data_IF_205842765556
#
_entry.id   IF_205842765556
#
_cell.length_a   1.000
_cell.length_b   1.000
_cell.length_c   1.000
_cell.angle_alpha   90.00
_cell.angle_beta   90.00
_cell.angle_gamma   90.00
#
_symmetry.space_group_name_H-M   'P 1'
#
loop_
_entity.id
_entity.type
_entity.pdbx_description
1 polymer ?
2 non-polymer ?
3 non-polymer ?
4 water ?
#
# COMPACT_ATOMS: atom_id res chain seq x y z
N UNK A 1 18.22 21.17 -9.77
CA UNK A 1 17.87 20.06 -8.86
C UNK A 1 16.83 19.18 -9.49
N UNK A 2 17.13 18.02 -9.56
CA UNK A 2 16.19 17.05 -10.09
C UNK A 2 15.15 16.78 -9.04
N UNK A 3 13.98 16.28 -9.40
CA UNK A 3 12.94 15.99 -8.40
C UNK A 3 12.30 14.62 -8.65
N UNK A 4 11.70 14.05 -7.61
CA UNK A 4 10.98 12.83 -7.73
C UNK A 4 9.68 12.96 -6.96
N UNK A 5 8.59 12.51 -7.55
CA UNK A 5 7.35 12.28 -6.84
C UNK A 5 6.88 10.82 -6.88
N UNK A 6 6.04 10.47 -5.92
CA UNK A 6 5.38 9.21 -5.90
C UNK A 6 3.87 9.44 -6.04
N UNK A 7 3.24 8.72 -6.95
CA UNK A 7 1.87 8.96 -7.31
C UNK A 7 0.91 7.79 -7.02
N UNK A 8 -0.33 8.14 -6.77
CA UNK A 8 -1.37 7.13 -6.63
C UNK A 8 -2.00 6.80 -8.00
N UNK A 9 -3.01 5.92 -8.02
CA UNK A 9 -3.73 5.50 -9.24
C UNK A 9 -4.33 6.68 -10.01
N UNK A 10 -4.74 7.69 -9.26
CA UNK A 10 -5.39 8.85 -9.77
C UNK A 10 -4.42 9.99 -10.14
N UNK A 11 -3.14 9.69 -10.14
CA UNK A 11 -2.11 10.61 -10.64
C UNK A 11 -1.73 11.66 -9.66
N UNK A 12 -2.15 11.53 -8.40
CA UNK A 12 -1.86 12.49 -7.34
C UNK A 12 -0.67 12.05 -6.50
N UNK A 13 0.00 13.06 -5.94
CA UNK A 13 1.21 12.79 -5.20
C UNK A 13 0.90 12.24 -3.81
N UNK A 14 1.66 11.24 -3.36
CA UNK A 14 1.54 10.74 -2.01
C UNK A 14 2.82 10.64 -1.24
N UNK A 15 3.76 11.55 -1.47
CA UNK A 15 4.99 11.59 -0.69
C UNK A 15 4.63 11.68 0.75
N UNK A 16 5.30 10.91 1.59
CA UNK A 16 5.04 10.93 3.00
C UNK A 16 3.87 10.06 3.45
N UNK A 17 3.04 9.52 2.57
CA UNK A 17 1.90 8.67 3.03
C UNK A 17 2.21 7.17 3.09
N UNK A 18 1.47 6.47 3.94
CA UNK A 18 1.62 5.03 4.10
C UNK A 18 1.01 4.21 2.96
N UNK A 19 1.60 3.05 2.74
CA UNK A 19 1.13 2.04 1.76
C UNK A 19 1.22 0.62 2.31
N UNK A 20 0.57 -0.28 1.61
CA UNK A 20 0.38 -1.71 1.98
C UNK A 20 1.40 -2.59 1.28
N UNK A 21 1.65 -3.81 1.79
CA UNK A 21 2.65 -4.73 1.25
C UNK A 21 2.51 -5.02 -0.20
N UNK A 22 1.32 -5.03 -0.76
CA UNK A 22 1.28 -5.27 -2.20
C UNK A 22 1.30 -4.01 -3.05
N UNK A 23 1.64 -2.86 -2.48
CA UNK A 23 1.71 -1.64 -3.31
C UNK A 23 2.62 -1.78 -4.56
N UNK A 24 2.24 -1.11 -5.66
CA UNK A 24 3.15 -0.74 -6.72
C UNK A 24 3.59 0.72 -6.50
N UNK A 25 4.86 0.98 -6.28
CA UNK A 25 5.30 2.36 -6.17
C UNK A 25 5.50 2.90 -7.57
N UNK A 26 4.71 3.91 -7.94
CA UNK A 26 4.81 4.61 -9.24
C UNK A 26 5.52 5.94 -9.11
N UNK A 27 6.77 5.98 -9.51
CA UNK A 27 7.59 7.17 -9.36
C UNK A 27 7.69 7.94 -10.68
N UNK A 28 7.68 9.27 -10.57
CA UNK A 28 7.93 10.16 -11.72
C UNK A 28 9.14 11.00 -11.36
N UNK A 29 10.24 10.84 -12.11
CA UNK A 29 11.46 11.57 -11.80
C UNK A 29 11.82 12.45 -12.95
N UNK A 30 12.28 13.65 -12.61
CA UNK A 30 12.60 14.67 -13.57
C UNK A 30 14.07 15.06 -13.57
N UNK A 31 14.66 14.89 -14.72
CA UNK A 31 15.95 15.42 -15.08
C UNK A 31 15.72 16.82 -15.65
N UNK A 32 16.19 17.78 -14.89
CA UNK A 32 15.80 19.16 -15.08
C UNK A 32 16.82 19.84 -16.01
N UNK A 33 16.40 20.16 -17.22
CA UNK A 33 17.22 20.95 -18.15
C UNK A 33 16.61 22.33 -18.47
N UNK A 34 15.43 22.56 -17.93
CA UNK A 34 14.75 23.83 -18.24
C UNK A 34 15.53 25.02 -17.80
N UNK A 35 16.39 24.89 -16.80
CA UNK A 35 17.24 25.99 -16.40
C UNK A 35 18.43 26.25 -17.30
N UNK A 36 18.67 25.41 -18.30
CA UNK A 36 19.81 25.60 -19.20
C UNK A 36 19.35 26.22 -20.51
N UNK A 37 18.08 26.61 -20.58
CA UNK A 37 17.54 27.17 -21.82
C UNK A 37 18.35 28.37 -22.31
N UNK A 38 18.94 28.31 -23.51
CA UNK A 38 19.75 29.41 -24.06
C UNK A 38 21.24 29.34 -23.74
N UNK A 39 21.67 28.26 -23.09
CA UNK A 39 23.07 28.12 -22.69
C UNK A 39 23.99 28.02 -23.93
N UNK A 40 25.25 28.37 -23.71
CA UNK A 40 26.31 28.28 -24.72
C UNK A 40 27.51 27.71 -23.97
N UNK A 41 27.48 26.39 -23.81
CA UNK A 41 28.50 25.66 -23.06
C UNK A 41 29.70 25.45 -23.95
N UNK A 42 30.88 25.33 -23.34
CA UNK A 42 32.09 25.06 -24.09
C UNK A 42 32.04 23.57 -24.42
N UNK A 43 32.88 23.21 -25.38
CA UNK A 43 32.93 21.89 -25.94
C UNK A 43 33.49 20.91 -24.94
N UNK A 44 34.45 21.32 -24.14
CA UNK A 44 34.90 20.42 -23.08
C UNK A 44 33.87 20.20 -21.97
N UNK A 45 33.03 21.18 -21.68
CA UNK A 45 32.00 20.98 -20.69
C UNK A 45 31.00 19.97 -21.24
N UNK A 46 30.58 20.15 -22.49
CA UNK A 46 29.67 19.23 -23.14
C UNK A 46 30.16 17.80 -23.19
N UNK A 47 31.43 17.61 -23.39
CA UNK A 47 31.98 16.29 -23.55
C UNK A 47 31.99 15.53 -22.23
N UNK A 48 31.77 16.18 -21.11
CA UNK A 48 31.66 15.45 -19.87
C UNK A 48 30.29 14.81 -19.67
N UNK A 49 29.31 15.22 -20.47
CA UNK A 49 28.08 14.46 -20.62
C UNK A 49 27.04 14.65 -19.57
N UNK A 50 26.01 13.82 -19.66
CA UNK A 50 24.79 13.96 -18.88
C UNK A 50 24.31 12.63 -18.34
N UNK A 51 23.95 12.61 -17.08
CA UNK A 51 23.56 11.37 -16.48
C UNK A 51 22.50 11.62 -15.40
N UNK A 52 21.65 10.63 -15.21
CA UNK A 52 20.57 10.68 -14.27
C UNK A 52 20.66 9.43 -13.42
N UNK A 53 20.50 9.60 -12.11
CA UNK A 53 20.65 8.57 -11.13
C UNK A 53 19.38 8.39 -10.30
N UNK A 54 18.95 7.14 -10.15
CA UNK A 54 17.92 6.82 -9.18
C UNK A 54 18.43 5.80 -8.14
N UNK A 55 18.29 6.12 -6.84
CA UNK A 55 18.76 5.26 -5.77
C UNK A 55 17.62 4.88 -4.83
N UNK A 56 17.03 3.69 -5.02
CA UNK A 56 16.06 3.13 -4.10
C UNK A 56 16.74 2.49 -2.93
N UNK A 57 16.10 2.50 -1.78
CA UNK A 57 16.63 1.83 -0.62
C UNK A 57 16.34 0.30 -0.58
N UNK A 58 16.71 -0.37 0.50
CA UNK A 58 16.57 -1.86 0.56
C UNK A 58 15.12 -2.42 0.49
N UNK A 59 14.09 -1.55 0.46
CA UNK A 59 12.69 -2.01 0.44
C UNK A 59 12.13 -2.42 -0.88
N UNK A 60 12.77 -1.97 -1.97
CA UNK A 60 12.12 -1.99 -3.26
C UNK A 60 12.77 -3.02 -4.12
N UNK A 61 12.04 -3.58 -5.08
CA UNK A 61 12.57 -4.73 -5.78
C UNK A 61 12.49 -4.54 -7.23
N UNK A 62 11.36 -4.76 -7.85
CA UNK A 62 11.41 -5.13 -9.27
C UNK A 62 11.21 -3.93 -10.19
N UNK A 63 12.31 -3.29 -10.57
CA UNK A 63 12.20 -2.09 -11.35
C UNK A 63 11.51 -2.35 -12.65
N UNK A 64 10.53 -1.54 -13.02
CA UNK A 64 10.13 -1.42 -14.42
C UNK A 64 10.25 0.02 -14.95
N UNK A 65 11.04 0.25 -15.97
CA UNK A 65 11.06 1.52 -16.62
C UNK A 65 9.82 1.58 -17.54
N UNK A 66 8.83 2.38 -17.19
CA UNK A 66 7.62 2.43 -17.99
C UNK A 66 7.77 3.39 -19.16
N UNK A 67 8.48 4.50 -18.97
CA UNK A 67 8.81 5.33 -20.06
C UNK A 67 9.89 6.33 -19.69
N UNK A 68 10.60 6.79 -20.71
CA UNK A 68 11.48 7.91 -20.59
C UNK A 68 11.20 8.91 -21.72
N UNK A 69 10.68 10.08 -21.37
CA UNK A 69 10.15 11.03 -22.34
C UNK A 69 10.65 12.43 -22.10
N UNK A 70 10.87 13.14 -23.19
CA UNK A 70 11.21 14.54 -23.08
C UNK A 70 9.92 15.32 -23.03
N UNK A 71 10.01 16.57 -22.60
CA UNK A 71 8.83 17.37 -22.38
C UNK A 71 8.10 17.72 -23.69
N UNK A 72 8.78 17.62 -24.82
CA UNK A 72 8.11 17.80 -26.10
C UNK A 72 7.43 16.51 -26.57
N UNK A 73 7.41 15.47 -25.78
CA UNK A 73 6.77 14.22 -26.16
C UNK A 73 7.72 13.17 -26.71
N UNK A 74 8.92 13.55 -27.13
CA UNK A 74 9.92 12.55 -27.60
C UNK A 74 10.23 11.39 -26.63
N UNK A 75 10.13 10.16 -27.13
CA UNK A 75 10.63 8.96 -26.47
C UNK A 75 12.15 8.91 -26.60
N UNK A 76 12.86 9.17 -25.52
CA UNK A 76 14.31 9.26 -25.59
C UNK A 76 15.10 8.07 -25.08
N UNK A 77 14.41 7.00 -24.73
CA UNK A 77 15.07 5.82 -24.14
C UNK A 77 16.21 5.25 -25.00
N UNK A 78 16.10 5.30 -26.31
CA UNK A 78 17.15 4.75 -27.11
C UNK A 78 18.38 5.68 -27.24
N UNK A 79 18.31 6.90 -26.69
CA UNK A 79 19.46 7.81 -26.55
C UNK A 79 20.25 7.64 -25.25
N UNK A 80 19.70 6.88 -24.32
CA UNK A 80 20.36 6.63 -23.01
C UNK A 80 20.88 5.22 -22.89
N UNK A 81 21.85 5.02 -22.02
CA UNK A 81 22.40 3.72 -21.74
C UNK A 81 22.15 3.49 -20.27
N UNK A 82 21.41 2.45 -19.91
CA UNK A 82 21.17 2.18 -18.50
C UNK A 82 22.23 1.24 -17.95
N UNK A 83 22.68 1.55 -16.76
CA UNK A 83 23.52 0.69 -15.94
C UNK A 83 22.87 0.48 -14.54
N UNK A 84 23.03 -0.73 -14.00
CA UNK A 84 22.71 -1.01 -12.62
C UNK A 84 24.04 -1.19 -11.97
N UNK A 85 24.36 -0.30 -11.03
CA UNK A 85 25.63 -0.36 -10.31
C UNK A 85 25.44 -0.94 -8.91
N UNK A 86 26.49 -1.57 -8.40
CA UNK A 86 26.50 -2.10 -7.03
C UNK A 86 27.93 -2.34 -6.60
N UNK A 87 28.36 -1.66 -5.54
CA UNK A 87 29.76 -1.71 -5.17
C UNK A 87 29.92 -2.32 -3.77
N UNK A 105 27.10 12.27 -4.16
CA UNK A 105 27.52 11.31 -5.20
C UNK A 105 27.45 9.85 -4.71
N UNK A 106 26.48 9.05 -5.28
CA UNK A 106 26.16 7.83 -4.54
C UNK A 106 27.22 6.76 -4.57
N UNK A 107 27.12 5.83 -3.62
CA UNK A 107 28.24 4.98 -3.28
C UNK A 107 27.85 3.53 -2.89
N UNK A 108 26.59 3.12 -3.11
CA UNK A 108 26.20 1.74 -2.79
C UNK A 108 25.60 1.06 -4.04
N UNK A 109 24.27 0.98 -4.07
CA UNK A 109 23.54 0.34 -5.17
C UNK A 109 22.57 1.36 -5.81
N UNK A 110 22.54 1.45 -7.14
CA UNK A 110 21.77 2.46 -7.85
C UNK A 110 21.64 2.25 -9.35
N UNK A 111 20.69 2.93 -9.96
CA UNK A 111 20.50 2.89 -11.39
C UNK A 111 20.94 4.20 -12.02
N UNK A 112 21.55 4.12 -13.20
CA UNK A 112 22.07 5.29 -13.86
C UNK A 112 21.77 5.23 -15.35
N UNK A 113 21.37 6.36 -15.91
CA UNK A 113 21.14 6.54 -17.35
C UNK A 113 22.05 7.67 -17.86
N UNK A 114 22.93 7.37 -18.77
CA UNK A 114 23.82 8.38 -19.29
C UNK A 114 23.56 8.52 -20.80
N UNK A 115 23.67 9.73 -21.33
CA UNK A 115 23.44 9.96 -22.77
C UNK A 115 24.57 9.39 -23.64
N UNK A 116 24.21 8.60 -24.63
CA UNK A 116 25.19 7.94 -25.49
C UNK A 116 26.05 8.91 -26.32
N UNK A 117 25.41 9.97 -26.81
CA UNK A 117 26.07 11.01 -27.58
C UNK A 117 25.84 12.34 -26.90
N UNK A 118 26.77 12.79 -26.04
CA UNK A 118 26.59 14.03 -25.31
C UNK A 118 26.26 15.27 -26.21
N UNK A 119 26.89 15.38 -27.36
CA UNK A 119 26.73 16.52 -28.22
C UNK A 119 25.34 16.68 -28.80
N UNK A 120 24.84 15.59 -29.37
CA UNK A 120 23.54 15.56 -29.98
C UNK A 120 22.46 15.72 -28.92
N UNK A 121 22.67 15.14 -27.75
CA UNK A 121 21.73 15.25 -26.66
C UNK A 121 21.67 16.73 -26.13
N UNK A 122 22.81 17.35 -26.02
CA UNK A 122 22.92 18.76 -25.66
C UNK A 122 22.14 19.67 -26.60
N UNK A 123 22.26 19.39 -27.88
CA UNK A 123 21.60 20.23 -28.85
C UNK A 123 20.10 19.99 -28.91
N UNK A 124 19.68 18.75 -28.84
CA UNK A 124 18.28 18.44 -28.98
C UNK A 124 17.49 18.71 -27.71
N UNK A 125 18.09 18.59 -26.54
CA UNK A 125 17.33 18.64 -25.31
C UNK A 125 17.84 19.65 -24.29
N UNK A 126 19.13 19.66 -24.03
CA UNK A 126 19.63 20.47 -22.93
C UNK A 126 19.56 21.97 -23.29
N UNK A 127 20.16 22.31 -24.43
CA UNK A 127 20.23 23.68 -24.87
C UNK A 127 18.84 24.29 -25.13
N UNK A 128 17.87 23.46 -25.51
CA UNK A 128 16.47 23.85 -25.66
C UNK A 128 15.62 23.87 -24.35
N UNK A 129 16.18 23.39 -23.25
CA UNK A 129 15.50 23.47 -21.97
C UNK A 129 14.43 22.43 -21.85
N UNK A 130 14.57 21.29 -22.55
CA UNK A 130 13.57 20.19 -22.49
C UNK A 130 13.86 19.15 -21.38
N UNK A 131 13.10 19.18 -20.30
CA UNK A 131 13.21 18.24 -19.19
C UNK A 131 12.92 16.82 -19.68
N UNK A 132 13.59 15.85 -19.05
CA UNK A 132 13.31 14.45 -19.32
C UNK A 132 12.61 13.83 -18.11
N UNK A 133 11.50 13.15 -18.34
CA UNK A 133 10.71 12.51 -17.29
C UNK A 133 10.85 10.95 -17.35
N UNK A 134 11.32 10.38 -16.25
CA UNK A 134 11.50 8.96 -16.12
C UNK A 134 10.31 8.45 -15.29
N UNK A 135 9.54 7.52 -15.86
CA UNK A 135 8.45 6.89 -15.11
C UNK A 135 8.82 5.45 -14.77
N UNK A 136 9.10 5.24 -13.50
CA UNK A 136 9.66 4.02 -12.97
C UNK A 136 8.69 3.41 -11.91
N UNK A 137 8.52 2.10 -11.94
CA UNK A 137 7.74 1.47 -10.89
C UNK A 137 8.49 0.32 -10.24
N UNK A 138 8.15 0.08 -8.97
CA UNK A 138 8.82 -0.91 -8.19
C UNK A 138 7.76 -1.61 -7.37
N UNK A 139 8.04 -2.84 -6.96
CA UNK A 139 7.33 -3.51 -5.88
C UNK A 139 8.09 -3.50 -4.57
N UNK A 140 7.36 -3.77 -3.49
CA UNK A 140 7.98 -3.91 -2.18
C UNK A 140 8.43 -5.37 -1.92
N UNK A 141 9.62 -5.54 -1.38
CA UNK A 141 10.12 -6.89 -1.06
C UNK A 141 9.27 -7.50 0.04
N UNK A 142 8.90 -8.75 -0.11
CA UNK A 142 8.03 -9.39 0.90
C UNK A 142 8.65 -9.40 2.32
N UNK A 143 9.97 -9.35 2.44
CA UNK A 143 10.60 -9.40 3.79
C UNK A 143 10.84 -8.04 4.41
N UNK A 144 10.41 -6.98 3.72
CA UNK A 144 10.30 -5.64 4.30
C UNK A 144 8.84 -5.38 4.79
N UNK A 145 8.63 -5.50 6.09
CA UNK A 145 7.33 -5.55 6.70
C UNK A 145 7.11 -4.32 7.58
N UNK A 146 8.13 -3.51 7.76
CA UNK A 146 7.92 -2.18 8.27
C UNK A 146 9.08 -1.29 7.98
N UNK A 147 8.81 -0.01 8.25
CA UNK A 147 9.74 1.08 8.13
C UNK A 147 9.45 1.86 6.88
N UNK A 148 10.46 2.55 6.41
CA UNK A 148 10.29 3.54 5.39
C UNK A 148 10.91 3.16 4.06
N UNK A 149 10.09 3.32 3.03
CA UNK A 149 10.47 3.05 1.64
C UNK A 149 10.97 4.36 1.11
N UNK A 150 12.17 4.34 0.56
CA UNK A 150 12.82 5.59 0.12
C UNK A 150 13.33 5.47 -1.25
N UNK A 151 13.20 6.57 -1.97
CA UNK A 151 13.77 6.67 -3.28
C UNK A 151 14.30 8.07 -3.52
N UNK A 152 15.58 8.14 -3.93
CA UNK A 152 16.27 9.42 -4.17
C UNK A 152 16.76 9.54 -5.62
N UNK A 153 16.99 10.78 -6.04
CA UNK A 153 17.53 11.05 -7.35
C UNK A 153 18.72 12.00 -7.33
N UNK A 154 19.50 11.94 -8.39
CA UNK A 154 20.53 12.94 -8.62
C UNK A 154 20.74 13.10 -10.09
N UNK A 155 21.45 14.16 -10.46
CA UNK A 155 21.73 14.39 -11.85
C UNK A 155 23.11 14.98 -12.04
N UNK A 156 23.73 14.68 -13.16
CA UNK A 156 25.10 15.08 -13.42
C UNK A 156 25.11 15.78 -14.77
N UNK A 157 25.53 17.05 -14.77
CA UNK A 157 25.45 17.86 -15.98
C UNK A 157 26.81 18.47 -16.18
N UNK A 158 27.41 18.26 -17.35
CA UNK A 158 28.67 18.86 -17.66
C UNK A 158 29.66 18.45 -16.58
N UNK A 159 29.48 17.25 -16.03
CA UNK A 159 30.36 16.74 -14.96
C UNK A 159 30.09 17.19 -13.52
N UNK A 160 29.11 18.07 -13.28
CA UNK A 160 28.79 18.55 -11.93
C UNK A 160 27.60 17.75 -11.41
N UNK A 161 27.73 17.12 -10.23
CA UNK A 161 26.61 16.37 -9.62
C UNK A 161 25.72 17.15 -8.68
N UNK A 162 24.41 17.05 -8.85
CA UNK A 162 23.42 17.70 -7.97
C UNK A 162 22.43 16.65 -7.44
N UNK A 163 22.25 16.53 -6.12
CA UNK A 163 21.21 15.67 -5.54
C UNK A 163 19.88 16.37 -5.60
N UNK A 164 18.82 15.58 -5.64
CA UNK A 164 17.48 16.13 -5.60
C UNK A 164 16.89 15.60 -4.32
N UNK A 165 15.58 15.44 -4.30
CA UNK A 165 14.87 15.04 -3.08
C UNK A 165 14.72 13.51 -2.90
N UNK A 166 14.41 13.10 -1.67
CA UNK A 166 14.18 11.70 -1.34
C UNK A 166 12.70 11.53 -1.02
N UNK A 167 12.00 10.64 -1.71
CA UNK A 167 10.58 10.43 -1.34
C UNK A 167 10.47 9.21 -0.44
N UNK A 168 9.60 9.35 0.55
CA UNK A 168 9.52 8.51 1.74
C UNK A 168 8.07 8.04 1.89
N UNK A 169 7.88 6.75 2.13
CA UNK A 169 6.54 6.15 2.37
C UNK A 169 6.63 5.05 3.44
N UNK A 170 5.80 5.10 4.49
CA UNK A 170 5.79 4.05 5.48
C UNK A 170 5.12 2.78 4.92
N UNK A 171 5.70 1.63 5.22
CA UNK A 171 5.10 0.30 4.90
C UNK A 171 4.41 -0.21 6.16
N UNK A 172 3.10 -0.38 6.08
CA UNK A 172 2.30 -0.87 7.19
C UNK A 172 1.75 -2.26 6.84
N UNK A 173 2.16 -3.27 7.61
CA UNK A 173 1.62 -4.60 7.48
C UNK A 173 0.38 -4.74 8.38
N UNK A 174 -0.73 -5.10 7.80
CA UNK A 174 -1.92 -5.28 8.65
C UNK A 174 -1.83 -6.39 9.69
N UNK A 175 -2.74 -6.37 10.65
CA UNK A 175 -2.72 -7.25 11.78
C UNK A 175 -4.14 -7.33 12.39
N UNK A 176 -4.55 -8.55 12.69
CA UNK A 176 -5.91 -8.85 13.17
C UNK A 176 -5.92 -9.93 14.23
N UNK A 177 -7.02 -9.98 14.98
CA UNK A 177 -7.18 -10.92 16.08
C UNK A 177 -8.57 -11.48 16.09
N UNK A 178 -8.66 -12.64 16.74
CA UNK A 178 -9.91 -13.32 17.03
C UNK A 178 -9.97 -13.66 18.51
N UNK A 179 -11.12 -13.42 19.08
CA UNK A 179 -11.44 -13.94 20.37
C UNK A 179 -12.79 -14.67 20.35
N UNK A 180 -13.02 -15.43 21.43
CA UNK A 180 -14.30 -16.06 21.67
C UNK A 180 -14.79 -15.66 23.05
N UNK A 181 -16.01 -15.23 23.07
CA UNK A 181 -16.59 -14.53 24.16
C UNK A 181 -17.83 -15.26 24.53
N UNK A 182 -18.30 -15.11 25.75
CA UNK A 182 -19.64 -15.61 26.13
C UNK A 182 -20.77 -14.81 25.43
N UNK A 183 -20.59 -13.50 25.39
CA UNK A 183 -21.33 -12.67 24.45
C UNK A 183 -20.57 -11.36 24.29
N UNK A 184 -21.08 -10.51 23.42
CA UNK A 184 -20.47 -9.22 23.09
C UNK A 184 -20.17 -8.39 24.33
N UNK A 185 -19.07 -7.62 24.28
CA UNK A 185 -18.56 -6.85 25.46
C UNK A 185 -18.71 -7.65 26.76
N UNK A 186 -18.54 -8.99 26.65
CA UNK A 186 -18.59 -9.91 27.79
C UNK A 186 -17.12 -10.20 28.08
N UNK A 187 -16.79 -11.46 28.34
CA UNK A 187 -15.40 -11.85 28.62
C UNK A 187 -14.91 -13.01 27.74
N UNK A 188 -13.59 -13.11 27.56
CA UNK A 188 -12.98 -14.18 26.75
C UNK A 188 -13.25 -15.52 27.43
N UNK A 189 -13.68 -16.52 26.68
CA UNK A 189 -13.77 -17.87 27.18
C UNK A 189 -12.81 -18.80 26.45
N UNK A 190 -11.72 -18.26 25.90
CA UNK A 190 -10.85 -19.05 25.06
C UNK A 190 -10.26 -20.15 25.92
N UNK A 191 -9.97 -21.30 25.33
CA UNK A 191 -9.73 -22.60 26.01
C UNK A 191 -10.67 -22.98 27.14
N UNK A 192 -11.88 -22.41 27.20
CA UNK A 192 -12.80 -22.79 28.26
C UNK A 192 -13.89 -23.75 27.79
N UNK A 193 -14.87 -24.01 28.67
CA UNK A 193 -15.95 -24.98 28.46
C UNK A 193 -17.24 -24.26 28.13
N UNK A 194 -18.09 -24.91 27.34
CA UNK A 194 -19.34 -24.33 26.84
C UNK A 194 -20.35 -25.46 26.93
N UNK A 195 -21.51 -25.21 27.53
CA UNK A 195 -22.53 -26.26 27.70
C UNK A 195 -23.20 -26.41 26.34
N UNK A 196 -23.63 -27.63 26.04
CA UNK A 196 -24.39 -27.93 24.83
C UNK A 196 -25.66 -27.09 24.74
N UNK A 197 -25.98 -26.61 23.54
CA UNK A 197 -27.17 -25.79 23.31
C UNK A 197 -26.98 -24.31 23.59
N UNK A 198 -25.96 -23.97 24.38
CA UNK A 198 -25.58 -22.57 24.62
C UNK A 198 -25.01 -21.82 23.37
N UNK A 199 -25.05 -20.48 23.44
CA UNK A 199 -24.50 -19.60 22.42
C UNK A 199 -23.12 -19.09 22.86
N UNK A 200 -22.25 -18.82 21.87
CA UNK A 200 -20.99 -18.12 22.07
C UNK A 200 -20.81 -17.11 20.90
N UNK A 201 -20.01 -16.13 21.18
CA UNK A 201 -19.84 -15.06 20.24
C UNK A 201 -18.39 -15.06 19.85
N UNK A 202 -18.11 -15.19 18.57
CA UNK A 202 -16.76 -14.91 18.07
C UNK A 202 -16.59 -13.44 17.76
N UNK A 203 -15.49 -12.84 18.19
CA UNK A 203 -15.16 -11.47 17.88
C UNK A 203 -13.97 -11.43 16.92
N UNK A 204 -14.15 -10.83 15.75
CA UNK A 204 -13.06 -10.67 14.83
C UNK A 204 -12.63 -9.21 14.88
N UNK A 205 -11.41 -8.96 15.40
CA UNK A 205 -10.88 -7.58 15.51
C UNK A 205 -10.18 -7.12 14.23
N UNK A 206 -10.88 -6.29 13.48
CA UNK A 206 -10.33 -5.67 12.26
C UNK A 206 -9.11 -4.79 12.49
N UNK A 207 -8.33 -4.61 11.46
CA UNK A 207 -7.20 -3.67 11.48
C UNK A 207 -7.74 -2.27 11.36
N UNK A 208 -7.23 -1.35 12.14
CA UNK A 208 -7.54 0.05 11.93
C UNK A 208 -6.63 0.51 10.80
N UNK A 209 -7.24 0.84 9.68
CA UNK A 209 -6.53 1.47 8.60
C UNK A 209 -6.17 2.93 9.00
N UNK A 210 -4.87 3.29 8.96
CA UNK A 210 -4.47 4.61 9.47
C UNK A 210 -4.81 5.76 8.56
N UNK A 211 -4.92 6.92 9.20
CA UNK A 211 -4.98 8.20 8.53
C UNK A 211 -3.60 8.45 7.96
N UNK A 212 -3.55 9.29 6.93
CA UNK A 212 -2.29 9.63 6.26
C UNK A 212 -1.79 8.50 5.38
N UNK A 213 -2.74 7.79 4.79
CA UNK A 213 -2.41 6.75 3.86
C UNK A 213 -2.45 7.29 2.44
N UNK A 214 -1.78 6.58 1.58
CA UNK A 214 -1.72 6.96 0.20
C UNK A 214 -2.58 6.15 -0.73
N UNK A 215 -3.73 5.68 -0.29
CA UNK A 215 -4.58 4.78 -1.08
C UNK A 215 -5.99 4.88 -0.52
N UNK A 216 -6.94 4.61 -1.35
CA UNK A 216 -8.33 4.46 -0.92
C UNK A 216 -8.54 2.97 -0.78
N UNK A 217 -9.51 2.66 0.04
CA UNK A 217 -9.98 1.34 0.27
C UNK A 217 -10.99 0.83 -0.76
N UNK A 218 -10.70 -0.30 -1.38
CA UNK A 218 -11.73 -0.96 -2.15
C UNK A 218 -12.15 -2.32 -1.54
N UNK A 219 -11.40 -2.86 -0.57
CA UNK A 219 -11.75 -4.11 0.05
C UNK A 219 -11.42 -4.09 1.50
N UNK A 220 -12.40 -4.48 2.32
CA UNK A 220 -12.27 -4.67 3.78
C UNK A 220 -13.20 -5.79 4.19
N UNK A 221 -12.63 -6.96 4.49
CA UNK A 221 -13.40 -8.20 4.44
C UNK A 221 -12.81 -9.30 5.34
N UNK A 222 -13.70 -9.95 6.07
CA UNK A 222 -13.38 -11.14 6.83
C UNK A 222 -13.90 -12.43 6.21
N UNK A 223 -13.11 -13.49 6.28
CA UNK A 223 -13.53 -14.82 5.90
C UNK A 223 -13.30 -15.74 7.13
N UNK A 224 -14.37 -16.30 7.64
CA UNK A 224 -14.23 -17.13 8.82
C UNK A 224 -14.67 -18.56 8.47
N UNK A 225 -13.80 -19.51 8.73
CA UNK A 225 -14.11 -20.93 8.46
C UNK A 225 -14.75 -21.52 9.70
N UNK A 226 -16.08 -21.45 9.84
CA UNK A 226 -16.76 -21.93 11.05
C UNK A 226 -16.75 -23.47 11.11
N UNK A 227 -16.63 -24.04 12.31
CA UNK A 227 -16.65 -25.49 12.41
C UNK A 227 -18.14 -25.94 12.46
N UNK A 228 -18.76 -26.02 11.28
CA UNK A 228 -20.23 -26.10 11.09
C UNK A 228 -20.82 -27.39 11.69
N UNK A 229 -20.01 -28.45 11.81
CA UNK A 229 -20.47 -29.69 12.49
C UNK A 229 -20.78 -29.48 13.96
N UNK A 230 -20.18 -28.48 14.59
CA UNK A 230 -20.37 -28.26 16.03
C UNK A 230 -20.97 -26.86 16.38
N UNK A 231 -20.96 -25.92 15.45
CA UNK A 231 -21.40 -24.53 15.72
C UNK A 231 -22.45 -24.14 14.68
N UNK A 232 -23.62 -23.67 15.11
CA UNK A 232 -24.67 -23.24 14.18
C UNK A 232 -24.72 -21.72 14.06
N UNK A 233 -24.51 -21.24 12.85
CA UNK A 233 -24.48 -19.78 12.64
C UNK A 233 -25.87 -19.19 12.84
N UNK A 234 -26.01 -18.29 13.82
CA UNK A 234 -27.26 -17.62 14.10
C UNK A 234 -27.31 -16.23 13.48
N UNK A 235 -26.36 -15.37 13.83
CA UNK A 235 -26.38 -13.98 13.36
C UNK A 235 -25.02 -13.28 13.59
N UNK A 236 -24.90 -12.07 13.05
CA UNK A 236 -23.70 -11.27 13.17
C UNK A 236 -23.96 -9.78 13.36
N UNK A 237 -22.94 -9.05 13.78
CA UNK A 237 -23.07 -7.61 13.97
C UNK A 237 -21.70 -6.97 13.75
N UNK A 238 -21.68 -5.85 13.03
CA UNK A 238 -20.41 -5.23 12.72
C UNK A 238 -20.43 -3.79 13.22
N UNK A 239 -19.40 -3.39 13.97
CA UNK A 239 -19.41 -2.10 14.59
C UNK A 239 -18.12 -1.32 14.35
N UNK A 240 -18.24 -0.01 14.26
CA UNK A 240 -17.07 0.86 14.11
C UNK A 240 -16.22 0.82 15.36
N UNK A 241 -14.93 0.54 15.18
CA UNK A 241 -13.93 0.64 16.23
C UNK A 241 -13.36 2.05 16.46
N UNK A 242 -13.51 2.96 15.51
CA UNK A 242 -13.07 4.37 15.66
C UNK A 242 -14.09 5.28 15.02
N UNK A 243 -14.05 6.56 15.37
CA UNK A 243 -14.83 7.54 14.66
C UNK A 243 -14.34 7.56 13.24
N UNK A 244 -15.26 7.45 12.30
CA UNK A 244 -14.96 7.45 10.88
C UNK A 244 -15.46 8.74 10.18
N UNK A 245 -14.57 9.44 9.46
CA UNK A 245 -14.92 10.65 8.76
C UNK A 245 -14.91 10.42 7.26
N UNK A 246 -16.02 10.76 6.61
CA UNK A 246 -16.13 10.57 5.18
C UNK A 246 -15.62 11.82 4.50
N UNK A 247 -15.43 11.73 3.19
CA UNK A 247 -14.89 12.87 2.42
C UNK A 247 -15.72 14.13 2.49
N UNK A 248 -17.03 13.98 2.65
CA UNK A 248 -17.86 15.13 2.66
C UNK A 248 -17.98 15.72 4.09
N UNK A 249 -17.25 15.14 5.05
CA UNK A 249 -17.25 15.66 6.40
C UNK A 249 -18.13 14.95 7.40
N UNK A 250 -19.03 14.06 6.95
CA UNK A 250 -19.88 13.29 7.87
C UNK A 250 -19.00 12.42 8.74
N UNK A 251 -19.26 12.45 10.05
CA UNK A 251 -18.52 11.68 11.07
C UNK A 251 -19.41 10.54 11.49
N UNK A 252 -18.89 9.33 11.53
CA UNK A 252 -19.65 8.14 11.96
C UNK A 252 -19.09 7.75 13.32
N UNK A 253 -19.89 7.86 14.38
CA UNK A 253 -19.32 7.67 15.71
C UNK A 253 -18.80 6.25 15.88
N UNK A 254 -17.66 6.15 16.57
CA UNK A 254 -17.23 4.88 17.12
C UNK A 254 -18.40 4.21 17.81
N UNK A 255 -18.50 2.89 17.65
CA UNK A 255 -19.56 2.10 18.24
C UNK A 255 -20.77 1.98 17.34
N UNK A 256 -20.83 2.75 16.24
CA UNK A 256 -21.98 2.71 15.33
C UNK A 256 -22.10 1.34 14.62
N UNK A 257 -23.34 0.90 14.46
CA UNK A 257 -23.63 -0.33 13.79
C UNK A 257 -23.55 -0.16 12.26
N UNK A 258 -22.53 -0.78 11.67
CA UNK A 258 -22.22 -0.60 10.26
C UNK A 258 -22.90 -1.54 9.28
N UNK A 259 -23.98 -2.17 9.72
CA UNK A 259 -24.56 -3.27 8.95
C UNK A 259 -24.98 -2.86 7.54
N UNK A 260 -25.61 -1.73 7.35
CA UNK A 260 -26.03 -1.49 5.98
C UNK A 260 -24.91 -1.16 5.02
N UNK A 261 -23.65 -1.11 5.47
CA UNK A 261 -22.55 -0.90 4.53
C UNK A 261 -21.83 -2.20 4.21
N UNK A 262 -22.41 -3.32 4.62
CA UNK A 262 -21.76 -4.61 4.47
C UNK A 262 -22.67 -5.63 3.84
N UNK A 263 -22.07 -6.71 3.41
CA UNK A 263 -22.78 -7.85 2.90
C UNK A 263 -22.19 -9.06 3.60
N UNK A 264 -23.04 -9.85 4.21
CA UNK A 264 -22.69 -11.12 4.84
C UNK A 264 -23.13 -12.31 3.98
N UNK A 265 -22.30 -13.35 3.81
CA UNK A 265 -22.76 -14.64 3.24
C UNK A 265 -22.21 -15.82 4.02
N UNK A 266 -23.06 -16.83 4.17
CA UNK A 266 -22.74 -18.03 4.91
C UNK A 266 -23.17 -19.29 4.18
N UNK A 267 -22.21 -20.14 3.83
CA UNK A 267 -22.53 -21.44 3.23
C UNK A 267 -22.59 -22.51 4.33
N UNK A 268 -23.78 -23.05 4.55
CA UNK A 268 -24.04 -24.01 5.65
C UNK A 268 -23.40 -25.37 5.45
N UNK A 269 -23.05 -25.73 4.22
CA UNK A 269 -22.47 -27.01 3.93
C UNK A 269 -20.94 -26.97 4.14
N UNK A 270 -20.35 -25.80 4.02
CA UNK A 270 -18.89 -25.69 4.12
C UNK A 270 -18.42 -25.00 5.36
N UNK A 271 -19.28 -24.27 6.08
CA UNK A 271 -18.82 -23.42 7.16
C UNK A 271 -18.25 -22.07 6.73
N UNK A 272 -18.22 -21.78 5.44
CA UNK A 272 -17.67 -20.49 4.98
C UNK A 272 -18.55 -19.28 5.29
N UNK A 273 -18.03 -18.43 6.15
CA UNK A 273 -18.68 -17.18 6.45
C UNK A 273 -17.85 -16.03 5.86
N UNK A 274 -18.52 -15.07 5.18
CA UNK A 274 -17.87 -13.81 4.72
C UNK A 274 -18.64 -12.60 5.11
N UNK A 275 -17.94 -11.58 5.55
CA UNK A 275 -18.52 -10.29 5.74
C UNK A 275 -17.63 -9.30 4.98
N UNK A 276 -18.20 -8.49 4.10
CA UNK A 276 -17.41 -7.54 3.29
C UNK A 276 -18.07 -6.17 3.21
N UNK A 277 -17.29 -5.12 3.33
CA UNK A 277 -17.79 -3.78 3.07
C UNK A 277 -17.97 -3.56 1.58
N UNK A 278 -19.02 -2.85 1.26
CA UNK A 278 -19.29 -2.38 -0.11
C UNK A 278 -18.28 -1.35 -0.52
N UNK A 279 -17.70 -1.58 -1.68
CA UNK A 279 -16.80 -0.67 -2.35
C UNK A 279 -17.30 0.78 -2.41
N UNK A 280 -18.59 1.00 -2.62
CA UNK A 280 -19.15 2.36 -2.72
C UNK A 280 -19.04 3.09 -1.37
N UNK A 281 -19.21 2.38 -0.27
CA UNK A 281 -19.04 2.99 1.04
C UNK A 281 -17.56 3.33 1.32
N UNK A 282 -16.70 2.37 1.07
CA UNK A 282 -15.30 2.47 1.40
C UNK A 282 -14.63 3.59 0.63
N UNK A 283 -15.08 3.83 -0.59
CA UNK A 283 -14.62 4.95 -1.41
C UNK A 283 -14.92 6.30 -0.72
N UNK A 284 -15.94 6.37 0.11
CA UNK A 284 -16.31 7.63 0.79
C UNK A 284 -15.46 7.98 2.00
N UNK A 285 -14.71 7.02 2.49
CA UNK A 285 -13.93 7.28 3.66
C UNK A 285 -12.71 8.17 3.32
N UNK A 286 -12.54 9.24 4.08
CA UNK A 286 -11.39 10.15 3.88
C UNK A 286 -10.01 9.52 4.16
N UNK A 287 -9.03 9.79 3.30
CA UNK A 287 -7.64 9.41 3.58
C UNK A 287 -7.02 10.00 4.82
N UNK A 288 -7.64 11.00 5.40
CA UNK A 288 -7.14 11.41 6.69
C UNK A 288 -8.07 11.06 7.88
N UNK A 289 -8.92 10.08 7.70
CA UNK A 289 -9.60 9.36 8.77
C UNK A 289 -9.02 7.93 8.91
N UNK A 290 -8.98 7.44 10.13
CA UNK A 290 -8.73 6.06 10.39
C UNK A 290 -10.00 5.30 10.01
N UNK A 291 -9.91 4.00 9.80
CA UNK A 291 -11.09 3.20 9.51
C UNK A 291 -10.91 1.77 10.08
N UNK A 292 -11.93 1.24 10.72
CA UNK A 292 -11.83 -0.05 11.37
C UNK A 292 -13.18 -0.52 11.83
N UNK A 293 -13.33 -1.82 11.85
CA UNK A 293 -14.53 -2.44 12.39
C UNK A 293 -14.22 -3.81 13.07
N UNK A 294 -15.04 -4.12 14.06
CA UNK A 294 -15.01 -5.39 14.80
C UNK A 294 -16.23 -6.19 14.39
N UNK A 295 -16.11 -7.49 14.20
CA UNK A 295 -17.27 -8.30 13.80
C UNK A 295 -17.62 -9.32 14.86
N UNK A 296 -18.85 -9.32 15.33
CA UNK A 296 -19.32 -10.27 16.35
C UNK A 296 -20.19 -11.31 15.67
N UNK A 297 -19.78 -12.57 15.76
CA UNK A 297 -20.53 -13.67 15.14
C UNK A 297 -21.11 -14.54 16.25
N UNK A 298 -22.43 -14.69 16.27
CA UNK A 298 -23.11 -15.49 17.31
C UNK A 298 -23.40 -16.89 16.76
N UNK A 299 -22.92 -17.87 17.51
CA UNK A 299 -23.19 -19.26 17.13
C UNK A 299 -23.78 -20.02 18.29
N UNK A 300 -24.50 -21.07 17.97
CA UNK A 300 -25.02 -21.99 18.96
C UNK A 300 -24.21 -23.31 18.90
N UNK A 301 -23.77 -23.77 20.06
CA UNK A 301 -23.08 -25.04 20.18
C UNK A 301 -24.11 -26.18 20.12
N UNK A 302 -24.04 -26.96 19.06
CA UNK A 302 -24.96 -28.08 18.82
C UNK A 302 -24.35 -29.47 18.91
N UNK A 303 -23.06 -29.56 19.25
CA UNK A 303 -22.38 -30.87 19.38
C UNK A 303 -21.17 -30.80 20.31
N UNK A 304 -20.92 -31.94 20.95
CA UNK A 304 -19.85 -32.11 21.90
C UNK A 304 -18.53 -32.29 21.17
N UNK A 305 -17.46 -31.91 21.87
CA UNK A 305 -16.13 -32.01 21.31
C UNK A 305 -15.41 -30.68 21.31
N UNK A 306 -14.25 -30.67 20.67
CA UNK A 306 -13.41 -29.47 20.63
C UNK A 306 -13.64 -28.62 19.37
N UNK A 307 -13.88 -27.34 19.57
CA UNK A 307 -14.30 -26.48 18.48
C UNK A 307 -13.30 -25.34 18.26
N UNK A 308 -12.69 -25.35 17.09
CA UNK A 308 -11.60 -24.45 16.72
C UNK A 308 -12.19 -23.31 15.86
N UNK A 309 -11.61 -22.11 15.93
CA UNK A 309 -11.99 -21.05 15.00
C UNK A 309 -10.78 -20.17 14.60
N UNK A 310 -10.73 -19.88 13.30
CA UNK A 310 -9.72 -18.99 12.68
C UNK A 310 -10.41 -18.11 11.68
N UNK A 311 -9.85 -16.96 11.39
CA UNK A 311 -10.33 -16.18 10.28
C UNK A 311 -9.15 -15.60 9.45
N UNK A 312 -9.50 -15.19 8.24
CA UNK A 312 -8.64 -14.47 7.33
C UNK A 312 -9.27 -13.11 7.13
N UNK A 313 -8.41 -12.13 6.96
CA UNK A 313 -8.78 -10.73 6.78
C UNK A 313 -8.08 -10.23 5.53
N UNK A 314 -8.85 -9.53 4.70
CA UNK A 314 -8.38 -8.98 3.46
C UNK A 314 -8.65 -7.51 3.49
N UNK A 315 -7.59 -6.77 3.23
CA UNK A 315 -7.65 -5.34 3.03
C UNK A 315 -6.91 -4.98 1.70
N UNK A 316 -7.67 -4.42 0.77
CA UNK A 316 -7.22 -4.17 -0.59
C UNK A 316 -6.34 -5.29 -1.21
N UNK A 317 -6.79 -6.54 -1.11
CA UNK A 317 -6.03 -7.67 -1.61
C UNK A 317 -4.92 -8.13 -0.73
N UNK A 318 -4.73 -7.55 0.45
CA UNK A 318 -3.73 -8.08 1.35
C UNK A 318 -4.39 -8.98 2.40
N UNK A 319 -3.85 -10.19 2.57
CA UNK A 319 -4.45 -11.18 3.42
C UNK A 319 -3.64 -11.38 4.65
N UNK A 320 -4.28 -11.41 5.81
CA UNK A 320 -3.66 -11.89 7.04
C UNK A 320 -4.63 -12.75 7.83
N UNK A 321 -4.11 -13.49 8.81
CA UNK A 321 -4.88 -14.50 9.54
C UNK A 321 -4.91 -14.11 10.97
N UNK A 322 -5.96 -14.48 11.66
CA UNK A 322 -6.02 -14.34 13.10
C UNK A 322 -5.37 -15.54 13.76
N UNK A 323 -5.31 -15.54 15.07
CA UNK A 323 -4.91 -16.73 15.83
C UNK A 323 -6.05 -17.77 15.83
N UNK A 324 -5.75 -19.01 16.21
CA UNK A 324 -6.80 -20.01 16.32
C UNK A 324 -7.34 -20.01 17.73
N UNK A 325 -8.64 -19.92 17.91
CA UNK A 325 -9.20 -20.16 19.23
C UNK A 325 -9.88 -21.54 19.37
N UNK A 326 -10.02 -22.00 20.63
CA UNK A 326 -10.70 -23.27 20.99
C UNK A 326 -11.67 -23.09 22.11
N UNK A 327 -12.80 -23.79 22.03
CA UNK A 327 -13.63 -24.13 23.19
C UNK A 327 -14.04 -25.62 23.21
N UNK A 328 -14.42 -26.11 24.38
CA UNK A 328 -14.68 -27.56 24.60
C UNK A 328 -16.09 -27.78 25.05
N UNK A 329 -16.72 -28.81 24.60
CA UNK A 329 -18.06 -29.09 25.12
C UNK A 329 -18.22 -30.46 25.76
X LIG B 1 -0.58 2.22 -5.45
X LIG B 1 -0.58 0.77 -5.28
X LIG B 1 -0.52 2.94 -4.10
X LIG B 1 -1.59 3.90 -3.97
X LIG C 1 -6.65 2.25 -4.78
X LIG C 1 -5.73 1.28 -4.27
X LIG C 1 -5.80 3.46 -5.16
X LIG C 1 -5.91 4.44 -4.14
X LIG D 1 -1.51 -0.26 -1.64
X LIG D 1 -0.90 0.60 -0.69
X LIG D 1 -3.05 -0.34 -1.58
X LIG D 1 -3.52 -0.85 -2.84
X LIG D 1 -2.77 -1.98 -3.39
X LIG D 1 -3.51 -2.44 -4.69
X LIG D 1 -2.63 -3.05 -5.68
#
# INVERSE_FOLDING_TARGET
PPTKKVLDENGQSINGKSVLPNATLDYVAKQNFSQYKGIKASAEAIAKGFAFVDQPNEALAELTVKSIKASNGDDVSSLLEMRHVLSKDTLDQKLQSLIKEAGISPVGEFYMWTAKDPQAFYKAYVQKGLDITYNLSFKVKKEFTKGQIKNGVAQIDFGNGYTGNIVVNDLTTPEVHKDVLDKEDGKSINNGTVKLGDEVTYKLEGWVVPANRGYDLFEYKFVDHLQHTHDLYLKDKVVAKVAITLKDGTVIPKGTNLVQYTETVYNKETGRYELAFKADFLAQVSRSSAFGADDFIVVKRIKAGDVYNTADFFVNGNKVKTETVVTHT
EDO C1 O1 C2 O2
EDO C1 O1 C2 O2
PEG C1 O1 C2 O2 C3 C4 O4
#
